data_IF_894126286188
#
_entry.id   IF_894126286188
#
_cell.length_a   1.000
_cell.length_b   1.000
_cell.length_c   1.000
_cell.angle_alpha   90.00
_cell.angle_beta   90.00
_cell.angle_gamma   90.00
#
_symmetry.space_group_name_H-M   'P 1'
#
loop_
_entity.id
_entity.type
_entity.pdbx_description
1 polymer ?
#
# COMPACT_ATOMS: atom_id res chain seq x y z
N UNK A 1 6.62 0.70 19.20
CA UNK A 1 5.21 0.95 18.58
C UNK A 1 4.72 -0.54 18.91
N UNK A 2 3.71 -0.72 19.72
CA UNK A 2 3.31 -1.68 19.84
C UNK A 2 2.14 -2.47 18.40
N UNK A 3 2.96 -3.38 17.57
CA UNK A 3 2.30 -4.15 16.70
C UNK A 3 0.66 -4.93 17.01
N UNK A 4 0.54 -5.26 17.88
CA UNK A 4 -0.38 -6.01 18.48
C UNK A 4 -1.61 -5.29 18.54
N UNK A 5 -1.22 -4.05 18.95
CA UNK A 5 -2.33 -2.71 18.96
C UNK A 5 -2.51 -2.43 17.99
N UNK A 6 -1.51 -2.17 17.08
CA UNK A 6 -1.90 -1.67 15.54
C UNK A 6 -2.50 -2.67 14.75
N UNK A 7 -2.55 -3.91 14.97
CA UNK A 7 -3.11 -4.97 14.14
C UNK A 7 -4.61 -5.47 14.90
N UNK A 8 -4.77 -4.53 16.32
CA UNK A 8 -5.97 -4.34 16.81
C UNK A 8 -7.02 -3.44 15.92
N UNK A 9 -6.20 -2.30 15.86
CA UNK A 9 -7.16 -0.88 14.93
C UNK A 9 -7.32 -1.67 13.45
N UNK A 10 -6.49 -2.07 12.72
CA UNK A 10 -6.49 -1.81 11.63
C UNK A 10 -7.11 -3.33 11.18
N UNK A 11 -7.78 -4.11 12.29
CA UNK A 11 -8.18 -5.43 11.70
C UNK A 11 -9.86 -4.93 11.92
N UNK A 12 -10.28 -3.59 12.26
CA UNK A 12 -11.81 -3.24 11.90
C UNK A 12 -12.09 -2.62 10.49
N UNK A 13 -10.60 -2.07 9.84
CA UNK A 13 -10.54 -1.76 8.74
C UNK A 13 -10.61 -2.72 7.41
N UNK A 14 -9.72 -4.32 7.80
CA UNK A 14 -9.72 -5.06 7.34
C UNK A 14 -10.90 -5.69 6.77
N UNK A 15 -10.98 -6.79 5.52
CA UNK A 15 -11.76 -7.17 4.68
C UNK A 15 -11.59 -8.59 4.99
N UNK A 16 -12.96 -9.26 6.24
CA UNK A 16 -12.62 -10.70 6.55
C UNK A 16 -12.55 -11.51 5.32
N UNK A 17 -13.39 -10.99 4.43
CA UNK A 17 -13.23 -12.29 2.61
C UNK A 17 -11.98 -12.06 2.27
N UNK A 18 -11.02 -10.66 2.32
CA UNK A 18 -9.98 -11.28 1.70
C UNK A 18 -9.12 -11.89 2.28
N UNK A 19 -8.77 -11.73 3.77
CA UNK A 19 -8.30 -12.21 4.53
C UNK A 19 -8.37 -14.03 4.91
N UNK A 20 -9.58 -14.24 4.82
CA UNK A 20 -10.16 -15.77 4.36
C UNK A 20 -9.90 -16.76 3.16
N UNK A 21 -9.55 -15.59 2.35
CA UNK A 21 -9.52 -16.78 0.80
C UNK A 21 -9.20 -18.08 1.29
N UNK A 22 -9.30 -18.99 0.53
CA UNK A 22 -8.37 -20.93 0.77
C UNK A 22 -7.48 -20.63 -0.68
N UNK A 23 -8.52 -20.35 -1.94
CA UNK A 23 -7.72 -20.98 -2.75
C UNK A 23 -6.63 -19.11 -3.73
N UNK A 24 -5.28 -19.77 -3.73
CA UNK A 24 -4.44 -18.94 -4.88
C UNK A 24 -5.03 -18.12 -6.01
N UNK A 25 -5.47 -17.10 -6.23
CA UNK A 25 -5.58 -16.63 -7.53
C UNK A 25 -3.62 -16.15 -8.31
N UNK A 26 -3.13 -16.47 -8.88
CA UNK A 26 -1.75 -15.81 -9.82
C UNK A 26 -2.94 -14.59 -11.04
N UNK A 27 -4.10 -14.66 -11.19
CA UNK A 27 -4.43 -13.84 -11.71
C UNK A 27 -4.60 -12.00 -11.18
N UNK A 28 -4.39 -10.98 -12.46
CA UNK A 28 -4.00 -9.71 -11.91
C UNK A 28 -5.34 -9.31 -11.71
N UNK A 29 -5.97 -7.93 -10.88
CA UNK A 29 -7.35 -7.94 -10.58
C UNK A 29 -7.76 -7.20 -11.65
N UNK A 30 -6.40 -6.12 -12.41
CA UNK A 30 -6.88 -5.58 -13.69
C UNK A 30 -6.84 -6.34 -14.87
N UNK A 31 -6.57 -7.48 -14.99
CA UNK A 31 -6.58 -8.38 -16.00
C UNK A 31 -8.18 -8.84 -15.78
N UNK A 32 -8.47 -9.51 -14.43
CA UNK A 32 -9.79 -10.28 -14.46
C UNK A 32 -10.65 -9.53 -13.53
N UNK A 33 -10.89 -8.41 -13.97
CA UNK A 33 -11.72 -7.84 -13.12
C UNK A 33 -13.56 -7.92 -14.42
N UNK A 34 -13.47 -7.84 -15.33
CA UNK A 34 -14.51 -8.36 -16.59
C UNK A 34 -14.82 -9.71 -15.49
N UNK A 35 -14.11 -10.41 -15.19
CA UNK A 35 -14.37 -12.20 -14.26
C UNK A 35 -15.34 -11.85 -13.26
N UNK A 36 -15.46 -10.77 -12.51
CA UNK A 36 -16.11 -10.21 -11.83
C UNK A 36 -17.29 -10.13 -12.17
N UNK A 37 -18.51 -10.69 -11.99
CA UNK A 37 -19.95 -10.48 -12.09
C UNK A 37 -20.02 -8.77 -11.55
N UNK A 38 -20.84 -8.23 -12.66
CA UNK A 38 -20.69 -6.81 -11.65
C UNK A 38 -21.90 -5.71 -12.58
N UNK A 39 -22.90 -4.93 -12.01
CA UNK A 39 -23.66 -4.11 -12.90
C UNK A 39 -23.22 -3.05 -12.40
N UNK A 40 -23.54 -1.77 -13.42
CA UNK A 40 -23.79 -0.32 -13.19
C UNK A 40 -24.88 -0.04 -12.60
N UNK A 41 -24.32 0.49 -11.86
CA UNK A 41 -25.34 1.17 -10.52
C UNK A 41 -25.72 2.99 -10.74
N UNK A 42 -24.55 3.99 -11.12
CA UNK A 42 -24.20 4.81 -11.06
C UNK A 42 -22.85 5.21 -11.88
N UNK A 43 -22.79 6.33 -12.45
CA UNK A 43 -21.80 7.01 -13.34
C UNK A 43 -22.43 8.62 -13.54
N UNK A 44 -21.19 9.02 -12.71
CA UNK A 44 -20.80 10.38 -12.30
C UNK A 44 -19.47 10.85 -12.66
N UNK A 45 -19.38 11.82 -13.73
CA UNK A 45 -17.92 12.43 -14.82
C UNK A 45 -18.50 14.03 -14.80
N UNK A 46 -17.40 14.87 -13.78
CA UNK A 46 -17.31 16.49 -14.44
C UNK A 46 -15.97 16.68 -14.86
N UNK A 47 -15.54 17.41 -14.23
CA UNK A 47 -14.58 18.38 -14.76
C UNK A 47 -12.83 17.79 -14.50
N UNK A 48 -13.02 17.53 -12.91
CA UNK A 48 -12.03 16.50 -11.87
C UNK A 48 -12.16 15.35 -12.33
N UNK A 49 -13.14 14.50 -12.13
CA UNK A 49 -12.59 12.95 -12.05
C UNK A 49 -14.19 12.64 -12.86
N UNK A 50 -13.99 11.65 -12.98
CA UNK A 50 -14.28 10.19 -13.06
C UNK A 50 -15.01 9.39 -12.50
N UNK A 51 -16.39 8.88 -12.06
CA UNK A 51 -16.54 8.30 -10.69
C UNK A 51 -17.94 7.07 -10.91
N UNK A 52 -17.41 5.71 -10.94
CA UNK A 52 -17.99 4.65 -11.15
C UNK A 52 -18.28 4.17 -10.11
N UNK A 53 -19.48 3.36 -10.16
CA UNK A 53 -19.99 2.34 -9.04
C UNK A 53 -20.43 1.56 -9.48
N UNK A 54 -20.06 -0.10 -9.29
CA UNK A 54 -20.35 -1.31 -9.78
C UNK A 54 -20.69 -1.84 -8.82
N UNK A 55 -22.18 -2.74 -8.30
CA UNK A 55 -22.34 -3.76 -7.75
C UNK A 55 -21.81 -4.99 -8.32
N UNK A 56 -21.32 -5.71 -7.22
CA UNK A 56 -21.05 -6.59 -7.64
C UNK A 56 -21.69 -8.04 -7.05
N UNK A 57 -21.75 -9.28 -7.94
CA UNK A 57 -22.77 -10.18 -7.52
C UNK A 57 -22.41 -11.77 -7.17
N UNK A 58 -20.66 -11.33 -7.41
CA UNK A 58 -19.87 -12.43 -6.54
C UNK A 58 -18.90 -11.96 -5.79
N UNK A 59 -18.45 -12.01 -5.05
CA UNK A 59 -17.61 -11.29 -4.05
C UNK A 59 -16.94 -11.86 -3.48
N UNK A 60 -16.83 -13.13 -3.64
CA UNK A 60 -15.59 -14.53 -3.33
C UNK A 60 -14.89 -14.31 -4.49
N UNK A 61 -15.08 -14.20 -5.73
CA UNK A 61 -14.53 -13.74 -6.86
C UNK A 61 -13.50 -12.82 -6.61
N UNK A 62 -14.27 -11.54 -6.25
CA UNK A 62 -13.53 -10.00 -5.76
C UNK A 62 -12.71 -10.52 -4.95
N UNK A 63 -12.89 -11.05 -3.41
CA UNK A 63 -12.10 -11.26 -2.36
C UNK A 63 -10.97 -12.19 -2.93
N UNK A 64 -11.15 -13.01 -3.91
CA UNK A 64 -10.16 -14.07 -4.41
C UNK A 64 -9.04 -13.10 -5.08
N UNK A 65 -9.46 -12.15 -5.76
CA UNK A 65 -8.77 -11.23 -6.81
C UNK A 65 -7.67 -10.16 -5.87
N UNK A 66 -8.57 -9.90 -5.22
CA UNK A 66 -7.84 -8.86 -4.02
C UNK A 66 -6.69 -9.47 -2.79
N UNK A 67 -7.38 -10.94 -2.85
CA UNK A 67 -6.05 -11.54 -1.82
C UNK A 67 -4.91 -11.50 -2.20
N UNK A 68 -5.11 -12.46 -4.43
CA UNK A 68 -3.89 -12.71 -4.44
C UNK A 68 -3.40 -11.45 -4.85
N UNK A 69 -3.94 -10.37 -5.13
CA UNK A 69 -2.78 -9.55 -5.50
C UNK A 69 -1.97 -8.56 -4.30
N UNK A 70 -2.88 -8.44 -3.24
CA UNK A 70 -2.29 -7.66 -2.40
C UNK A 70 -0.89 -9.01 -1.45
N UNK A 71 -1.09 -10.55 -1.59
CA UNK A 71 0.07 -11.15 -0.82
C UNK A 71 1.17 -11.10 -2.20
N UNK A 72 0.79 -10.96 -3.27
CA UNK A 72 2.07 -10.69 -4.61
C UNK A 72 3.06 -9.48 -4.04
N UNK A 73 2.17 -8.41 -3.66
CA UNK A 73 2.48 -7.24 -3.03
C UNK A 73 3.56 -7.36 -2.23
N UNK A 74 2.83 -7.99 -0.80
CA UNK A 74 3.82 -8.67 0.59
C UNK A 74 5.08 -9.30 0.12
N UNK A 75 4.79 -10.20 -0.64
CA UNK A 75 6.20 -10.75 -1.35
C UNK A 75 7.07 -10.31 -1.80
N UNK A 76 6.87 -9.22 -2.80
CA UNK A 76 7.02 -8.19 -3.57
C UNK A 76 8.23 -7.13 -2.64
N UNK A 77 7.34 -6.77 -1.19
CA UNK A 77 8.03 -5.97 -0.51
C UNK A 77 9.23 -7.08 0.56
N UNK A 78 8.91 -8.06 1.08
CA UNK A 78 9.70 -9.06 1.69
C UNK A 78 11.39 -9.57 0.56
N UNK A 79 10.58 -9.36 -0.96
CA UNK A 79 11.91 -9.87 -1.36
C UNK A 79 12.83 -8.63 -1.70
N UNK A 80 12.20 -7.44 -1.61
CA UNK A 80 12.93 -6.16 -2.19
C UNK A 80 13.36 -5.82 -0.39
N UNK A 81 13.07 -5.79 0.24
CA UNK A 81 12.86 -6.19 1.73
C UNK A 81 14.89 -6.85 1.96
N UNK A 82 14.72 -8.06 1.71
CA UNK A 82 16.10 -8.73 1.47
C UNK A 82 17.05 -8.46 0.85
N UNK A 83 16.60 -7.73 -0.64
CA UNK A 83 17.96 -7.40 -1.03
C UNK A 83 18.64 -5.91 -0.76
N UNK A 84 17.79 -5.34 -0.33
CA UNK A 84 18.39 -3.66 0.26
C UNK A 84 19.38 -4.13 1.73
N UNK A 85 19.05 -4.99 2.87
CA UNK A 85 19.28 -5.87 3.43
C UNK A 85 21.03 -6.37 3.35
N UNK A 86 21.19 -6.97 2.03
CA UNK A 86 22.33 -7.40 1.87
C UNK A 86 23.41 -6.48 1.86
N UNK A 87 24.36 -6.80 2.37
CA UNK A 87 25.92 -6.03 2.25
C UNK A 87 26.25 -5.56 0.86
N UNK A 88 26.02 -4.25 0.43
CA UNK A 88 26.38 -4.00 -0.76
C UNK A 88 27.74 -2.97 -0.76
N UNK A 89 28.81 -3.36 -0.57
CA UNK A 89 29.34 -2.29 -0.58
C UNK A 89 29.80 -1.08 -1.13
N UNK A 90 29.93 0.16 -0.54
CA UNK A 90 29.43 1.45 -1.45
C UNK A 90 28.37 1.95 -2.53
N UNK A 91 27.15 1.05 -2.07
CA UNK A 91 26.10 1.24 -3.02
C UNK A 91 25.08 1.10 -1.64
N UNK A 92 24.74 2.21 -0.37
CA UNK A 92 24.07 1.94 0.66
C UNK A 92 22.68 3.33 -0.08
N UNK A 93 23.05 3.83 -0.95
CA UNK A 93 22.58 5.06 -1.55
C UNK A 93 20.93 4.16 -2.63
N UNK A 94 21.84 3.09 -2.94
CA UNK A 94 20.68 2.38 -3.75
C UNK A 94 19.68 1.68 -2.73
N UNK A 95 20.46 0.92 -1.64
CA UNK A 95 20.01 0.02 -0.45
C UNK A 95 18.54 0.90 0.14
N UNK A 96 19.00 2.48 0.06
CA UNK A 96 18.01 3.22 0.78
C UNK A 96 16.66 3.45 -0.37
N UNK A 97 16.87 3.30 -1.57
CA UNK A 97 15.75 3.58 -2.76
C UNK A 97 15.33 1.76 -3.32
N UNK A 98 15.57 1.00 -2.35
CA UNK A 98 15.09 -0.58 -2.16
C UNK A 98 14.55 -0.42 -1.19
N UNK A 99 15.06 0.05 -0.04
CA UNK A 99 13.96 0.01 1.44
C UNK A 99 12.53 0.97 0.98
N UNK A 100 12.64 2.04 0.18
CA UNK A 100 11.61 2.87 -0.40
C UNK A 100 10.22 2.18 -1.02
N UNK A 101 10.96 0.76 -1.97
CA UNK A 101 9.93 -0.13 -3.01
C UNK A 101 9.09 -0.83 -1.88
N UNK A 102 10.27 -1.19 -0.79
CA UNK A 102 10.17 -2.36 -0.36
C UNK A 102 8.96 -2.11 0.92
N UNK A 103 8.47 -0.31 1.07
CA UNK A 103 7.43 -0.15 1.88
C UNK A 103 6.41 0.16 0.56
N UNK A 104 7.07 0.68 -0.17
CA UNK A 104 5.92 0.87 -1.26
C UNK A 104 4.65 -0.32 -1.29
N UNK A 105 5.33 -1.00 -1.28
CA UNK A 105 4.94 -2.87 -2.07
C UNK A 105 3.77 -2.97 -0.52
N UNK A 106 4.35 -2.84 0.51
CA UNK A 106 4.24 -3.30 2.00
C UNK A 106 2.46 -2.16 1.83
N UNK A 107 2.71 -0.89 1.43
CA UNK A 107 2.04 -0.05 1.59
C UNK A 107 0.77 -0.99 0.49
N UNK A 108 1.08 -1.35 -0.47
CA UNK A 108 0.30 -1.62 -1.48
C UNK A 108 -1.14 -3.01 -1.12
N UNK A 109 0.04 -4.04 -0.41
CA UNK A 109 -0.48 -5.13 1.02
C UNK A 109 -1.39 -4.67 1.94
N UNK A 110 -1.09 -3.55 2.40
CA UNK A 110 -2.18 -3.51 3.27
C UNK A 110 -3.32 -2.39 3.18
N UNK A 111 -3.19 -1.51 1.93
CA UNK A 111 -4.67 -1.15 1.47
C UNK A 111 -5.71 -1.95 0.93
N UNK A 112 -4.92 -2.73 0.19
CA UNK A 112 -5.74 -4.21 -0.12
C UNK A 112 -6.51 -4.55 0.43
N UNK A 113 -5.93 -4.76 1.47
CA UNK A 113 -6.54 -5.58 2.91
C UNK A 113 -8.39 -5.05 3.24
N UNK A 114 -8.21 -3.56 2.72
CA UNK A 114 -9.12 -2.84 3.09
C UNK A 114 -10.28 -2.44 2.77
N UNK A 115 -9.88 -3.18 0.88
CA UNK A 115 -10.90 -3.19 0.10
C UNK A 115 -10.37 -2.30 -0.81
N UNK A 116 -9.39 -1.50 -0.64
CA UNK A 116 -8.74 -0.15 -1.54
C UNK A 116 -7.47 -0.73 -2.30
N UNK A 117 -8.12 0.13 -3.39
CA UNK A 117 -6.18 -0.42 -4.50
C UNK A 117 -6.20 0.77 -5.32
N UNK A 118 -4.91 0.68 -5.80
CA UNK A 118 -4.93 1.68 -7.29
C UNK A 118 -4.48 0.51 -7.95
N UNK A 119 -5.43 1.08 -9.33
CA UNK A 119 -5.39 0.06 -10.17
C UNK A 119 -5.37 0.72 -11.84
N UNK A 120 -4.46 0.30 -12.43
CA UNK A 120 -4.73 0.62 -13.58
C UNK A 120 -5.62 0.17 -14.46
N UNK A 121 -6.83 0.83 -15.33
CA UNK A 121 -7.93 0.08 -16.52
C UNK A 121 -7.40 -0.10 -17.66
N UNK A 122 -7.72 -1.10 -18.04
CA UNK A 122 -7.27 -1.63 -19.58
C UNK A 122 -8.59 -1.02 -20.44
N UNK A 123 -8.22 -0.67 -21.65
CA UNK A 123 -9.70 -0.47 -22.87
C UNK A 123 -10.48 -1.64 -22.84
N UNK A 124 -9.95 -2.56 -22.75
CA UNK A 124 -11.07 -3.51 -22.76
C UNK A 124 -12.07 -3.82 -21.57
N UNK A 125 -11.14 -3.93 -20.33
CA UNK A 125 -12.36 -3.45 -19.42
C UNK A 125 -13.33 -2.14 -19.13
N UNK A 126 -12.36 -1.33 -19.86
CA UNK A 126 -13.55 -0.13 -19.83
C UNK A 126 -14.19 0.00 -20.53
N UNK A 127 -14.49 -0.23 -21.36
CA UNK A 127 -15.01 -0.70 -22.78
C UNK A 127 -16.34 -1.67 -22.36
N UNK A 128 -15.85 -2.54 -21.76
CA UNK A 128 -17.16 -3.62 -20.55
C UNK A 128 -18.06 -3.29 -20.11
N UNK A 129 -17.36 -1.93 -19.29
CA UNK A 129 -17.63 -0.46 -18.28
C UNK A 129 -19.04 0.12 -18.71
N UNK A 130 -18.33 0.72 -19.83
CA UNK A 130 -19.25 1.31 -20.88
C UNK A 130 -20.32 0.95 -21.26
N UNK A 131 -20.04 -0.31 -21.82
CA UNK A 131 -21.41 -0.93 -22.59
C UNK A 131 -21.87 -1.63 -21.75
N UNK A 132 -22.16 -1.75 -19.90
CA UNK A 132 -23.09 -2.07 -19.21
C UNK A 132 -23.57 -1.24 -18.54
N UNK A 133 -22.73 0.41 -18.45
CA UNK A 133 -23.29 1.61 -18.25
C UNK A 133 -24.70 2.07 -19.26
N UNK A 134 -24.34 2.13 -20.85
CA UNK A 134 -25.18 2.77 -21.62
C UNK A 134 -26.46 1.49 -21.24
N UNK A 135 -26.01 0.02 -20.92
CA UNK A 135 -27.50 -0.95 -21.27
C UNK A 135 -27.62 -0.54 -19.73
N UNK A 136 -27.02 -0.39 -18.61
CA UNK A 136 -28.17 -0.17 -17.34
C UNK A 136 -28.63 1.21 -16.97
N UNK A 137 -28.17 2.18 -17.42
CA UNK A 137 -28.63 3.54 -16.94
C UNK A 137 -29.34 4.27 -18.41
N UNK A 138 -28.65 3.63 -19.66
CA UNK A 138 -29.54 4.11 -20.43
C UNK A 138 -28.25 5.71 -21.35
N UNK A 139 -27.50 5.31 -20.80
CA UNK A 139 -26.58 6.51 -20.85
C UNK A 139 -25.40 6.13 -22.41
N UNK A 140 -25.53 6.47 -22.66
CA UNK A 140 -23.99 6.71 -23.48
C UNK A 140 -22.85 7.55 -22.89
N UNK A 141 -21.28 6.54 -22.66
CA UNK A 141 -20.53 7.26 -21.82
C UNK A 141 -19.16 6.45 -22.60
N UNK A 142 -18.10 7.72 -22.53
CA UNK A 142 -16.72 6.79 -22.76
C UNK A 142 -16.05 6.61 -21.32
N UNK A 143 -15.81 5.21 -20.49
CA UNK A 143 -14.76 5.16 -19.98
C UNK A 143 -13.44 4.63 -20.09
N UNK A 144 -12.43 5.48 -19.84
CA UNK A 144 -10.83 5.76 -20.11
C UNK A 144 -10.48 4.75 -19.92
N UNK A 145 -9.50 4.17 -20.40
CA UNK A 145 -8.21 3.29 -19.84
C UNK A 145 -7.76 4.65 -18.76
N UNK A 146 -6.61 4.42 -17.74
CA UNK A 146 -5.51 4.59 -16.88
C UNK A 146 -5.53 4.23 -15.30
N UNK A 147 -5.05 5.26 -14.88
CA UNK A 147 -5.05 4.99 -12.78
C UNK A 147 -6.03 5.29 -12.63
N UNK A 148 -7.15 4.47 -11.50
CA UNK A 148 -8.24 4.09 -10.56
C UNK A 148 -7.99 3.68 -9.60
N UNK A 149 -8.49 5.33 -8.90
CA UNK A 149 -8.75 4.57 -7.25
C UNK A 149 -9.66 3.82 -7.73
N UNK A 150 -9.69 2.29 -6.56
CA UNK A 150 -10.43 1.07 -6.74
C UNK A 150 -10.79 1.48 -4.87
N UNK A 151 -12.55 1.31 -4.75
CA UNK A 151 -12.53 1.02 -2.81
C UNK A 151 -13.89 0.09 -3.16
N UNK A 152 -13.89 -0.73 -2.34
CA UNK A 152 -15.04 -1.46 -2.25
C UNK A 152 -15.41 -1.40 -0.55
N UNK A 153 -17.00 -1.89 -1.24
CA UNK A 153 -17.76 -1.01 0.08
C UNK A 153 -18.43 -2.66 0.20
N UNK A 154 -18.17 -3.26 1.48
CA UNK A 154 -19.21 -4.34 2.21
C UNK A 154 -20.50 -4.61 2.32
N UNK A 155 -20.84 -3.30 3.23
CA UNK A 155 -22.07 -3.01 3.63
C UNK A 155 -23.29 -3.35 2.18
N UNK A 156 -22.65 -2.03 1.23
CA UNK A 156 -23.33 -1.58 -0.33
C UNK A 156 -22.70 -2.62 -1.27
N UNK A 157 -22.33 -3.50 -1.17
CA UNK A 157 -21.59 -4.81 -2.02
C UNK A 157 -21.11 -4.09 -3.61
N UNK A 158 -20.80 -3.07 -3.24
CA UNK A 158 -20.24 -1.83 -4.27
C UNK A 158 -18.85 -1.48 -4.46
N UNK A 159 -18.16 -1.33 -5.65
CA UNK A 159 -16.88 -1.36 -5.87
C UNK A 159 -17.17 0.18 -6.48
N UNK A 160 -16.58 1.18 -5.78
CA UNK A 160 -16.13 2.79 -6.30
C UNK A 160 -14.97 2.63 -7.34
N UNK A 161 -15.06 2.97 -8.96
CA UNK A 161 -14.09 3.71 -9.50
C UNK A 161 -13.86 4.97 -9.16
N UNK A 162 -12.47 5.47 -9.10
CA UNK A 162 -12.22 7.36 -9.07
C UNK A 162 -11.32 7.11 -9.55
N UNK A 163 -11.42 7.78 -10.94
CA UNK A 163 -9.66 8.72 -12.10
C UNK A 163 -10.18 9.93 -11.81
N UNK A 164 -9.25 10.50 -11.15
CA UNK A 164 -8.70 12.02 -11.32
C UNK A 164 -8.37 12.47 -13.01
N UNK A 165 -8.92 13.42 -13.18
CA UNK A 165 -9.24 13.98 -14.56
C UNK A 165 -7.70 15.21 -15.01
N UNK A 166 -7.30 15.48 -13.81
CA UNK A 166 -6.78 16.32 -13.90
C UNK A 166 -5.04 16.32 -14.10
N UNK A 167 -4.26 16.77 -15.26
CA UNK A 167 -3.02 16.81 -15.82
C UNK A 167 -2.17 16.98 -14.61
N UNK A 168 -2.15 17.43 -13.38
CA UNK A 168 -0.88 16.49 -11.99
C UNK A 168 -1.07 15.51 -11.57
N UNK A 169 -2.64 14.68 -11.95
CA UNK A 169 -3.02 13.52 -11.26
C UNK A 169 -1.66 12.80 -10.76
N UNK A 170 -1.25 12.52 -9.67
CA UNK A 170 -0.02 11.95 -9.49
C UNK A 170 0.38 10.43 -9.45
N UNK A 171 1.02 10.29 -10.41
CA UNK A 171 1.48 8.75 -10.44
C UNK A 171 1.12 7.42 -9.65
N UNK A 172 1.02 6.31 -9.73
CA UNK A 172 0.86 5.34 -9.32
C UNK A 172 1.44 5.58 -7.45
N UNK A 173 2.88 6.14 -7.45
CA UNK A 173 3.18 6.33 -6.11
C UNK A 173 2.77 7.34 -5.47
N UNK A 174 2.33 8.66 -5.74
CA UNK A 174 1.77 9.72 -5.36
C UNK A 174 0.28 9.30 -4.73
N UNK A 175 -0.25 8.45 -5.57
CA UNK A 175 -1.42 7.71 -5.27
C UNK A 175 -1.70 6.96 -4.14
N UNK A 176 -0.38 6.14 -3.48
CA UNK A 176 -0.58 5.15 -2.84
C UNK A 176 -0.28 5.80 -1.90
N UNK A 177 0.80 6.57 -1.42
CA UNK A 177 0.96 7.30 -0.48
C UNK A 177 0.00 8.15 0.28
N UNK A 178 -1.08 8.70 -0.54
CA UNK A 178 -2.27 9.74 -0.15
C UNK A 178 -2.75 8.43 0.58
N UNK A 179 -3.89 7.27 0.00
CA UNK A 179 -3.94 6.17 0.23
C UNK A 179 -3.29 5.77 1.50
N UNK A 180 -1.84 5.51 2.08
CA UNK A 180 -1.92 5.07 2.92
C UNK A 180 -1.57 6.29 4.11
N UNK A 181 -1.62 7.10 3.75
CA UNK A 181 -2.07 8.58 4.92
C UNK A 181 -3.36 8.64 5.40
N UNK A 182 -4.15 8.35 4.19
CA UNK A 182 -5.39 8.40 4.59
C UNK A 182 -5.93 7.34 5.35
N UNK A 183 -5.09 5.92 5.77
CA UNK A 183 -5.25 4.64 6.16
C UNK A 183 -5.31 5.31 7.48
N UNK A 184 -3.64 5.69 7.95
CA UNK A 184 -3.18 6.46 9.39
C UNK A 184 -3.35 7.24 9.74
N UNK A 185 -4.51 7.71 9.39
CA UNK A 185 -5.75 8.64 9.61
C UNK A 185 -7.14 8.28 10.09
N UNK A 186 -7.15 6.98 10.16
CA UNK A 186 -8.38 5.80 10.29
C UNK A 186 -7.88 5.74 11.14
N UNK A 187 -6.12 4.93 11.29
CA UNK A 187 -5.97 4.72 12.55
C UNK A 187 -5.49 5.68 13.68
N UNK A 188 -5.50 6.61 13.67
CA UNK A 188 -5.57 7.29 14.92
C UNK A 188 -6.68 7.85 15.35
N UNK A 189 -7.72 7.82 14.60
CA UNK A 189 -8.78 8.01 15.07
C UNK A 189 -9.55 6.85 15.47
N UNK A 190 -9.69 5.59 15.51
CA UNK A 190 -9.84 4.58 16.14
C UNK A 190 -8.96 4.13 16.96
N UNK A 191 -7.73 4.94 17.28
CA UNK A 191 -7.11 4.85 18.55
C UNK A 191 -7.67 5.77 20.11
N UNK A 192 -8.88 6.93 18.74
CA UNK A 192 -9.21 7.92 20.29
C UNK A 192 -10.31 7.08 20.57
N UNK A 193 -10.83 6.15 20.40
CA UNK A 193 -11.91 5.40 21.11
C UNK A 193 -11.64 4.52 22.12
N UNK A 194 -10.38 4.59 22.55
CA UNK A 194 -9.37 3.93 23.67
C UNK A 194 -8.09 4.53 23.95
N UNK A 195 -8.85 5.84 24.63
CA UNK A 195 -6.96 6.90 24.85
C UNK A 195 -6.01 6.52 25.56
N UNK A 196 -6.52 5.80 26.38
CA UNK A 196 -5.55 4.62 27.42
C UNK A 196 -4.79 3.83 27.11
N UNK A 197 -5.50 2.88 26.04
CA UNK A 197 -4.99 1.93 25.40
C UNK A 197 -3.71 2.10 24.46
N UNK A 198 -4.61 3.24 23.71
CA UNK A 198 -3.24 3.46 22.58
C UNK A 198 -2.57 4.61 22.25
N UNK A 199 -2.39 5.15 23.48
CA UNK A 199 -1.72 6.28 23.22
C UNK A 199 -0.50 6.55 22.81
N UNK A 200 0.46 5.38 23.21
CA UNK A 200 1.80 5.22 22.35
C UNK A 200 1.46 5.00 21.11
N UNK A 201 0.33 4.32 20.36
CA UNK A 201 0.48 3.90 19.08
C UNK A 201 0.08 5.37 18.50
N UNK A 202 -1.08 5.82 19.14
CA UNK A 202 -1.83 7.25 18.13
C UNK A 202 -0.54 8.02 18.30
N UNK A 203 0.34 8.68 19.07
CA UNK A 203 1.48 9.80 18.92
C UNK A 203 2.24 9.40 18.25
N UNK A 204 2.77 7.54 17.72
CA UNK A 204 3.97 7.27 16.80
C UNK A 204 3.25 7.57 16.04
N UNK A 205 2.19 6.77 15.42
CA UNK A 205 1.57 6.80 14.06
C UNK A 205 1.19 8.49 13.43
N UNK A 206 0.68 9.32 14.40
CA UNK A 206 0.95 11.18 14.56
C UNK A 206 2.35 11.62 13.57
N UNK A 207 3.27 11.51 14.92
CA UNK A 207 4.64 11.39 13.88
C UNK A 207 5.38 10.25 12.49
N UNK A 208 4.42 9.55 12.60
CA UNK A 208 4.92 8.88 11.39
C UNK A 208 3.70 9.87 9.82
N UNK A 209 2.96 10.63 10.30
CA UNK A 209 1.99 11.20 9.35
C UNK A 209 2.81 12.39 9.12
N UNK A 210 2.91 13.19 10.13
CA UNK A 210 3.98 14.24 10.09
C UNK A 210 5.27 13.91 9.28
N UNK A 211 5.63 13.05 9.13
CA UNK A 211 6.67 12.48 8.29
C UNK A 211 6.15 12.72 6.76
N UNK A 212 5.06 11.81 6.36
CA UNK A 212 4.79 11.27 5.47
C UNK A 212 4.62 12.74 4.01
N UNK A 213 4.03 14.01 4.73
CA UNK A 213 3.74 15.02 3.93
C UNK A 213 4.99 15.73 3.66
N UNK A 214 5.18 16.23 2.53
CA UNK A 214 6.07 17.18 2.37
C UNK A 214 5.32 18.66 1.99
N UNK A 215 4.36 18.66 1.35
CA UNK A 215 3.11 19.66 0.97
C UNK A 215 2.13 18.76 0.63
N UNK A 216 0.65 19.87 0.50
CA UNK A 216 -0.73 19.12 -0.01
C UNK A 216 -0.55 18.39 -1.32
N UNK A 217 0.48 18.19 -1.81
CA UNK A 217 0.19 16.79 -2.87
C UNK A 217 1.66 16.47 -2.73
N UNK A 218 2.32 16.47 -1.73
CA UNK A 218 4.07 15.80 -2.62
C UNK A 218 4.09 15.23 -0.88
N UNK A 219 5.11 14.00 -1.17
CA UNK A 219 4.89 12.98 -0.31
C UNK A 219 6.53 12.66 0.20
N UNK A 220 7.07 12.81 1.50
CA UNK A 220 8.38 12.96 1.44
C UNK A 220 9.14 11.20 0.97
N UNK A 221 8.55 10.48 1.21
CA UNK A 221 9.03 9.14 0.79
C UNK A 221 9.51 8.83 -0.32
N UNK A 222 8.99 9.90 -1.41
CA UNK A 222 9.14 9.84 -3.08
C UNK A 222 10.05 10.00 -3.19
N UNK A 223 10.12 11.97 -2.60
CA UNK A 223 10.81 12.85 -3.23
C UNK A 223 12.01 12.80 -2.62
N UNK A 224 12.47 12.26 -1.54
CA UNK A 224 13.67 11.41 -0.83
C UNK A 224 14.53 10.18 -1.75
N UNK A 225 13.65 9.17 -2.17
CA UNK A 225 14.17 8.33 -3.18
C UNK A 225 14.59 9.03 -4.37
N UNK A 226 13.53 9.99 -4.87
CA UNK A 226 13.66 10.86 -6.16
C UNK A 226 15.28 11.63 -5.82
N UNK A 227 15.46 12.12 -4.94
CA UNK A 227 16.53 13.40 -4.56
C UNK A 227 17.85 12.09 -4.51
N UNK A 228 17.71 11.11 -4.03
CA UNK A 228 18.70 10.14 -3.83
C UNK A 228 19.07 9.75 -5.42
N UNK A 229 18.09 9.28 -5.93
CA UNK A 229 17.90 8.16 -7.30
C UNK A 229 18.57 9.15 -8.49
N UNK A 230 17.88 10.02 -8.80
CA UNK A 230 18.48 11.08 -9.89
C UNK A 230 18.90 12.32 -9.53
N UNK A 231 19.11 12.70 -7.86
CA UNK A 231 19.95 13.99 -8.42
C UNK A 231 20.89 13.69 -7.29
N UNK A 232 21.59 12.73 -7.19
CA UNK A 232 22.80 12.16 -6.11
C UNK A 232 22.50 13.03 -4.76
N UNK A 233 21.38 13.44 -3.85
CA UNK A 233 21.61 14.07 -3.25
C UNK A 233 21.35 13.14 -1.77
N UNK A 234 21.85 13.77 -0.12
CA UNK A 234 21.76 13.42 0.91
C UNK A 234 22.51 12.86 1.43
N UNK A 235 24.25 12.99 0.52
CA UNK A 235 25.04 12.22 1.44
C UNK A 235 25.25 11.15 0.98
N UNK A 236 24.41 10.36 0.58
CA UNK A 236 24.77 8.48 0.50
C UNK A 236 25.17 7.99 -0.49
N UNK A 237 26.10 8.96 -1.35
CA UNK A 237 26.30 8.03 -2.89
C UNK A 237 28.30 8.67 -2.27
N UNK A 238 28.61 7.42 -2.23
CA UNK A 238 30.13 7.10 -2.08
C UNK A 238 31.40 8.21 -2.96
N UNK A 239 30.64 8.94 -4.03
CA UNK A 239 31.40 9.84 -4.38
C UNK A 239 30.78 11.45 -3.91
N UNK A 240 30.21 11.34 -3.16
CA UNK A 240 29.37 12.54 -2.58
C UNK A 240 30.76 12.73 -1.51
N UNK A 241 31.11 14.62 -1.40
CA UNK A 241 31.81 15.42 -0.21
C UNK A 241 31.27 14.80 1.19
N UNK A 242 31.85 14.28 2.11
CA UNK A 242 32.21 13.90 3.31
C UNK A 242 30.53 13.24 3.69
N UNK A 243 30.18 12.29 2.89
CA UNK A 243 29.82 11.05 2.70
C UNK A 243 29.64 10.20 3.65
N UNK A 244 30.63 9.45 4.05
CA UNK A 244 31.07 8.63 5.37
C UNK A 244 30.19 9.02 6.80
N UNK A 245 29.94 9.87 7.09
CA UNK A 245 29.26 10.14 8.32
C UNK A 245 27.82 9.89 7.65
N UNK A 246 27.24 10.17 7.30
CA UNK A 246 25.54 9.85 6.37
C UNK A 246 25.59 8.24 5.79
N UNK A 247 26.67 8.05 5.22
CA UNK A 247 26.73 6.34 4.76
C UNK A 247 26.78 5.59 6.40
N UNK A 248 27.97 6.00 7.00
CA UNK A 248 27.67 4.99 8.91
C UNK A 248 26.00 4.99 9.18
N UNK A 249 25.52 6.14 9.30
CA UNK A 249 24.16 6.43 9.97
C UNK A 249 23.42 5.86 9.32
N UNK A 250 23.59 5.68 7.57
CA UNK A 250 22.24 5.26 6.97
C UNK A 250 22.55 3.04 7.08
N UNK A 251 23.19 3.23 7.03
CA UNK A 251 24.25 1.30 7.04
C UNK A 251 23.52 1.00 9.05
N UNK A 252 23.94 1.95 10.00
CA UNK A 252 23.18 1.05 11.07
C UNK A 252 21.66 1.51 11.01
N UNK A 253 20.79 2.73 10.64
CA UNK A 253 19.82 2.37 10.51
C UNK A 253 19.19 1.24 9.29
N UNK A 254 19.61 0.34 8.78
CA UNK A 254 19.03 -0.31 7.72
C UNK A 254 19.65 -1.74 8.28
N UNK A 255 20.71 -1.75 9.50
CA UNK A 255 21.23 -3.37 9.78
C UNK A 255 19.98 -3.09 11.15
N UNK A 256 19.84 -2.05 11.64
CA UNK A 256 18.89 -2.28 13.08
C UNK A 256 17.56 -3.23 12.61
N UNK A 257 17.66 -3.73 13.59
CA UNK A 257 16.21 -4.79 13.22
C UNK A 257 14.83 -3.65 14.70
N UNK A 258 15.33 -2.57 14.77
CA UNK A 258 14.20 -1.88 15.59
C UNK A 258 13.74 -0.69 15.06
N UNK A 259 12.72 -0.27 14.71
CA UNK A 259 12.26 0.65 14.41
C UNK A 259 12.46 1.94 15.30
N UNK A 260 13.73 2.70 14.55
CA UNK A 260 14.33 4.15 15.51
C UNK A 260 12.88 4.83 15.69
N UNK A 261 13.42 5.66 15.96
CA UNK A 261 12.72 6.86 16.33
C UNK A 261 12.27 7.70 15.44
N UNK A 262 11.05 7.53 15.65
CA UNK A 262 9.94 8.62 14.14
C UNK A 262 10.06 9.74 14.39
N UNK A 263 10.88 10.31 13.49
CA UNK A 263 10.92 11.99 13.28
C UNK A 263 10.41 12.39 12.29
N UNK A 264 9.94 13.79 12.36
CA UNK A 264 9.79 14.77 11.20
C UNK A 264 10.62 14.95 10.44
N UNK A 265 11.83 15.28 10.82
CA UNK A 265 12.92 15.39 10.03
C UNK A 265 13.19 14.53 8.75
N UNK A 266 13.67 15.21 7.73
CA UNK A 266 13.54 14.44 6.44
C UNK A 266 15.18 14.05 5.88
N UNK A 267 15.46 13.29 5.92
CA UNK A 267 16.68 12.64 5.66
C UNK A 267 16.46 11.07 5.17
N UNK A 268 17.69 10.78 4.55
CA UNK A 268 17.79 8.94 3.72
C UNK A 268 17.39 8.16 5.40
N UNK A 269 17.93 8.26 6.76
CA UNK A 269 18.06 7.63 7.85
C UNK A 269 16.53 7.46 8.10
N UNK A 270 15.47 8.81 8.30
CA UNK A 270 14.82 8.80 8.92
C UNK A 270 13.66 8.28 7.42
N UNK A 271 14.01 8.26 6.37
CA UNK A 271 13.21 7.39 5.43
C UNK A 271 13.34 6.32 6.00
N UNK A 272 14.42 5.15 6.07
CA UNK A 272 14.72 4.01 6.53
C UNK A 272 13.52 3.83 7.54
N UNK A 273 13.68 4.40 8.94
CA UNK A 273 12.67 4.38 9.99
C UNK A 273 11.48 3.88 9.47
N UNK A 274 11.47 5.16 8.97
CA UNK A 274 9.32 5.42 8.36
C UNK A 274 9.20 3.91 7.63
N UNK A 275 10.04 3.66 7.05
CA UNK A 275 9.82 2.57 5.64
C UNK A 275 9.60 1.16 6.40
N UNK A 276 10.45 1.20 7.73
CA UNK A 276 10.52 -0.53 8.64
C UNK A 276 9.29 -0.15 9.19
N UNK A 277 8.97 0.85 9.58
CA UNK A 277 7.76 0.94 10.68
C UNK A 277 6.44 -0.15 9.26
N UNK A 278 6.35 0.87 8.48
CA UNK A 278 5.45 0.35 7.32
C UNK A 278 5.51 -0.80 7.21
N UNK A 279 6.78 -2.35 6.51
CA UNK A 279 7.34 -3.03 6.18
C UNK A 279 6.82 -4.27 7.09
N UNK A 280 7.27 -3.65 8.58
CA UNK A 280 7.32 -4.60 9.37
C UNK A 280 5.53 -4.63 9.88
N UNK A 281 4.98 -4.11 9.72
CA UNK A 281 3.33 -3.55 10.09
C UNK A 281 2.52 -4.82 9.30
N UNK A 282 2.93 -4.90 7.53
CA UNK A 282 2.64 -5.39 6.98
C UNK A 282 3.14 -7.07 6.88
N UNK A 283 4.24 -7.13 7.73
CA UNK A 283 4.98 -8.65 7.91
C UNK A 283 4.18 -9.44 9.22
N UNK A 284 3.62 -8.26 10.08
CA UNK A 284 3.11 -8.79 11.92
C UNK A 284 1.32 -9.15 11.70
N UNK A 285 0.91 -8.20 10.50
CA UNK A 285 -0.74 -8.47 10.01
C UNK A 285 -0.46 -9.33 9.15
N UNK A 286 0.38 -9.85 8.52
CA UNK A 286 0.12 -10.90 7.57
C UNK A 286 0.16 -12.33 8.35
N UNK A 287 1.54 -12.23 9.47
CA UNK A 287 1.31 -13.52 10.53
C UNK A 287 0.10 -13.47 11.63
N UNK A 288 -0.09 -12.72 12.02
CA UNK A 288 -1.41 -12.68 12.39
C UNK A 288 -2.91 -13.04 11.79
N UNK A 289 -2.77 -12.77 10.62
CA UNK A 289 -4.02 -13.40 9.08
C UNK A 289 -3.77 -14.65 9.46
N UNK A 290 -2.46 -15.32 8.89
CA UNK A 290 -2.31 -17.02 8.70
C UNK A 290 -2.73 -17.79 10.18
N UNK A 291 -2.18 -17.01 11.10
CA UNK A 291 -2.64 -17.80 12.41
C UNK A 291 -4.07 -17.58 12.88
N UNK A 292 -5.06 -16.57 12.74
CA UNK A 292 -6.33 -16.03 12.68
C UNK A 292 -7.29 -16.76 11.60
N UNK A 293 -6.25 -17.36 10.31
CA UNK A 293 -7.42 -17.84 9.39
C UNK A 293 -6.15 -19.06 8.91
N UNK A 294 -6.37 -20.38 9.10
CA UNK A 294 -5.22 -21.44 9.21
C UNK A 294 -5.61 -22.07 7.57
N UNK A 295 -6.54 -21.59 7.09
CA UNK A 295 -6.51 -22.42 5.55
C UNK A 295 -6.50 -21.67 4.77
N UNK A 296 -6.48 -20.28 5.22
CA UNK A 296 -6.06 -18.94 3.95
C UNK A 296 -4.90 -19.53 3.13
N UNK A 297 -5.05 -18.62 2.18
CA UNK A 297 -3.83 -17.92 1.38
C UNK A 297 -2.61 -17.43 2.40
N UNK A 298 -2.75 -16.62 3.12
CA UNK A 298 -1.67 -16.21 4.07
C UNK A 298 -1.11 -17.39 5.01
N UNK A 299 -1.80 -18.46 5.15
CA UNK A 299 -0.98 -19.49 5.74
C UNK A 299 -0.49 -20.38 4.83
N UNK A 300 -0.54 -20.58 3.90
CA UNK A 300 -0.31 -21.49 2.47
C UNK A 300 1.08 -20.73 2.44
N UNK A 301 1.11 -19.31 1.89
CA UNK A 301 2.25 -18.50 1.46
C UNK A 301 3.21 -18.76 2.78
N UNK A 302 2.82 -18.15 4.09
CA UNK A 302 3.79 -18.37 5.08
C UNK A 302 4.82 -19.40 5.50
N UNK A 303 3.81 -20.63 5.14
CA UNK A 303 4.65 -22.03 5.24
C UNK A 303 5.50 -22.20 3.90
N UNK A 304 4.84 -21.81 2.99
CA UNK A 304 5.89 -21.78 1.40
C UNK A 304 6.99 -21.12 1.22
N UNK A 305 7.15 -19.36 2.07
CA UNK A 305 8.18 -18.83 2.25
C UNK A 305 8.56 -18.22 3.46
N UNK A 306 8.51 -19.36 4.62
CA UNK A 306 8.80 -19.23 6.00
C UNK A 306 9.98 -18.16 6.26
N UNK A 307 11.15 -18.37 5.68
CA UNK A 307 12.68 -17.84 5.50
C UNK A 307 12.49 -16.27 5.05
N UNK A 308 11.30 -15.80 4.85
CA UNK A 308 11.10 -14.27 4.16
C UNK A 308 10.69 -13.76 5.74
N UNK A 309 9.72 -14.32 6.35
CA UNK A 309 8.85 -14.22 7.54
C UNK A 309 9.01 -14.39 9.13
N UNK A 310 10.43 -15.27 9.07
CA UNK A 310 11.17 -15.34 9.91
C UNK A 310 11.77 -14.11 11.06
N UNK A 311 11.64 -13.90 11.91
CA UNK A 311 12.16 -13.31 13.07
C UNK A 311 13.76 -13.40 12.19
N UNK A 312 14.97 -12.90 11.32
CA UNK A 312 16.25 -12.37 12.10
C UNK A 312 16.40 -11.54 12.88
#
# INVERSE_FOLDING_TARGET
MDFQKLIRLFSSSALGGVLSVKNQSYDRLVESLSEVQFISRDFDADEEATIITLQILDDDMFYRLLAGEANKFLLASRVTLDRANQSQQGNVAWQAVEHYYAAYYAIQYLIRLTGISITNLSDPICRSISRDIEYQLNKKVDVNGGLYSLKFSESEKCIYLKQEKQKRAGGSHKGAWKLWSDLVDNLIQGAGADIEEYIDTSLRLAEHKKFLYRSKNQFNPSEVRAEINYQFKGGVWIFEKNSTRSIDRLNGAIGSSFIGDLSREVSPDTLISNNKLIIDFAKNFFLFSSDKYPKSICRQLSNKYSGYFSNA
#
